data_IF_724339709314
#
_entry.id   IF_724339709314
#
_cell.length_a   1.000
_cell.length_b   1.000
_cell.length_c   1.000
_cell.angle_alpha   90.00
_cell.angle_beta   90.00
_cell.angle_gamma   90.00
#
_symmetry.space_group_name_H-M   'P 1'
#
loop_
_entity.id
_entity.type
_entity.pdbx_description
1 polymer ?
#
# COMPACT_ATOMS: atom_id res chain seq x y z
N UNK A 1 8.91 -9.67 22.18
CA UNK A 1 7.52 -9.61 22.42
C UNK A 1 6.29 -10.90 22.59
N UNK A 2 5.69 -10.87 23.69
CA UNK A 2 5.04 -12.23 24.13
C UNK A 2 3.26 -11.92 23.71
N UNK A 3 2.51 -13.03 22.81
CA UNK A 3 1.46 -12.75 22.49
C UNK A 3 0.65 -13.73 23.41
N UNK A 4 -0.40 -14.18 23.84
CA UNK A 4 -0.99 -15.25 24.55
C UNK A 4 -1.35 -16.28 23.24
N UNK A 5 -1.72 -16.04 22.31
CA UNK A 5 -2.07 -17.25 21.47
C UNK A 5 -0.74 -17.83 20.78
N UNK A 6 -0.66 -19.20 20.91
CA UNK A 6 0.85 -20.12 20.54
C UNK A 6 0.87 -19.95 19.13
N UNK A 7 -0.72 -20.07 18.01
CA UNK A 7 -0.59 -19.84 16.46
C UNK A 7 0.35 -18.41 16.58
N UNK A 8 0.40 -17.38 17.04
CA UNK A 8 1.13 -16.05 16.89
C UNK A 8 2.63 -16.24 17.25
N UNK A 9 3.19 -17.28 18.42
CA UNK A 9 4.52 -17.84 18.96
C UNK A 9 4.78 -18.53 18.07
N UNK A 10 4.36 -19.73 18.00
CA UNK A 10 5.31 -20.66 17.97
C UNK A 10 5.69 -20.83 16.23
N UNK A 11 6.56 -21.29 15.45
CA UNK A 11 6.35 -21.29 13.63
C UNK A 11 5.79 -22.26 13.61
N UNK A 12 4.55 -22.24 12.57
CA UNK A 12 3.04 -23.21 11.81
C UNK A 12 3.99 -24.28 11.50
N UNK A 13 3.61 -25.71 11.88
CA UNK A 13 4.12 -26.76 11.72
C UNK A 13 3.73 -26.80 10.01
N UNK A 14 2.86 -26.62 9.58
CA UNK A 14 2.27 -26.32 8.26
C UNK A 14 3.25 -26.18 7.25
N UNK A 15 4.50 -25.67 7.53
CA UNK A 15 5.53 -24.99 6.96
C UNK A 15 6.93 -25.90 6.67
N UNK A 16 7.05 -25.83 5.22
CA UNK A 16 7.99 -27.27 4.62
C UNK A 16 9.58 -26.89 5.66
N UNK A 17 10.34 -27.72 5.71
CA UNK A 17 11.37 -27.65 6.69
C UNK A 17 12.51 -26.95 6.31
N UNK A 18 12.90 -26.74 4.79
CA UNK A 18 13.19 -24.94 4.38
C UNK A 18 12.82 -23.80 4.97
N UNK A 19 12.04 -23.35 4.31
CA UNK A 19 11.44 -22.42 5.19
C UNK A 19 11.29 -22.45 6.72
N UNK A 20 10.78 -23.64 7.66
CA UNK A 20 11.51 -23.05 9.01
C UNK A 20 12.54 -23.24 9.02
N UNK A 21 13.68 -23.37 8.58
CA UNK A 21 14.92 -23.50 9.13
C UNK A 21 15.14 -21.98 8.98
N UNK A 22 15.19 -21.15 7.55
CA UNK A 22 14.97 -19.96 7.53
C UNK A 22 14.62 -19.25 8.47
N UNK A 23 13.39 -19.31 9.36
CA UNK A 23 12.48 -19.05 10.14
C UNK A 23 13.43 -18.80 11.56
N UNK A 24 14.13 -19.77 11.66
CA UNK A 24 14.93 -20.32 12.88
C UNK A 24 16.40 -19.48 12.51
N UNK A 25 16.50 -19.33 11.68
CA UNK A 25 17.96 -18.31 10.68
C UNK A 25 17.82 -16.97 10.24
N UNK A 26 16.55 -16.26 11.12
CA UNK A 26 16.36 -14.89 10.57
C UNK A 26 17.47 -14.30 10.07
N UNK A 27 17.35 -13.64 8.57
CA UNK A 27 18.53 -12.23 8.44
C UNK A 27 18.64 -11.29 9.40
N UNK A 28 19.68 -10.81 9.14
CA UNK A 28 19.66 -9.72 10.27
C UNK A 28 19.56 -8.42 10.55
N UNK A 29 18.95 -8.22 8.85
CA UNK A 29 18.58 -6.98 8.47
C UNK A 29 17.16 -7.50 8.40
N UNK A 30 16.18 -5.91 8.95
CA UNK A 30 14.95 -5.96 8.89
C UNK A 30 14.21 -5.73 7.48
N UNK A 31 14.80 -5.06 6.91
CA UNK A 31 14.19 -4.93 5.28
C UNK A 31 14.31 -6.62 4.40
N UNK A 32 15.67 -7.33 5.01
CA UNK A 32 15.74 -8.80 4.56
C UNK A 32 14.37 -9.82 4.75
N UNK A 33 14.12 -9.47 6.52
CA UNK A 33 12.97 -10.01 6.83
C UNK A 33 12.14 -9.76 6.20
N UNK A 34 11.74 -8.56 6.20
CA UNK A 34 10.34 -8.13 5.31
C UNK A 34 9.60 -8.93 4.48
N UNK A 35 11.26 -8.79 3.74
CA UNK A 35 11.20 -9.72 2.09
C UNK A 35 10.89 -11.42 2.19
N UNK A 36 11.78 -11.83 3.02
CA UNK A 36 11.34 -12.84 3.54
C UNK A 36 9.81 -13.73 4.01
N UNK A 37 9.04 -12.84 5.54
CA UNK A 37 7.98 -13.18 5.69
C UNK A 37 7.03 -12.63 4.04
N UNK A 38 7.38 -11.84 3.10
CA UNK A 38 6.35 -11.53 2.19
C UNK A 38 6.22 -12.51 1.28
N UNK A 39 7.90 -13.08 0.77
CA UNK A 39 7.63 -14.17 0.25
C UNK A 39 7.07 -15.48 0.66
N UNK A 40 7.04 -15.78 1.96
CA UNK A 40 6.19 -16.96 2.87
C UNK A 40 4.86 -16.69 3.07
N UNK A 41 4.59 -15.34 2.90
CA UNK A 41 3.01 -14.98 2.62
C UNK A 41 2.13 -14.96 1.27
N UNK A 42 3.45 -15.29 0.47
CA UNK A 42 2.64 -15.39 -1.06
C UNK A 42 2.64 -16.85 -1.42
N UNK A 43 3.53 -17.96 -0.98
CA UNK A 43 3.45 -19.04 -0.83
C UNK A 43 2.68 -19.97 -0.33
N UNK A 44 2.71 -19.63 1.36
CA UNK A 44 1.04 -19.86 2.12
C UNK A 44 0.02 -19.49 2.28
N UNK A 45 -0.38 -18.73 0.69
CA UNK A 45 -1.35 -17.63 0.75
C UNK A 45 -2.38 -18.57 1.00
N UNK A 46 -2.75 -19.31 1.08
CA UNK A 46 -3.87 -20.51 1.22
C UNK A 46 -3.69 -21.45 2.18
N UNK A 47 -2.79 -21.43 3.16
CA UNK A 47 -2.50 -21.92 4.47
C UNK A 47 -3.20 -21.50 5.60
N UNK A 48 -4.07 -21.10 6.08
CA UNK A 48 -5.04 -20.09 7.14
C UNK A 48 -4.37 -20.67 8.30
N UNK A 49 -4.14 -21.70 8.72
CA UNK A 49 -3.31 -21.51 9.74
C UNK A 49 -1.75 -21.03 10.17
N UNK A 50 -1.21 -20.92 8.68
CA UNK A 50 0.13 -20.45 9.35
C UNK A 50 -0.03 -18.78 8.64
N UNK A 51 -0.80 -18.41 8.11
CA UNK A 51 -0.69 -16.68 8.08
C UNK A 51 -0.64 -15.91 9.41
N UNK A 52 -1.74 -16.18 10.25
CA UNK A 52 -1.47 -15.41 11.28
C UNK A 52 -0.05 -15.36 11.97
N UNK A 53 0.55 -16.07 12.07
CA UNK A 53 2.11 -16.03 12.87
C UNK A 53 2.68 -14.93 11.24
N UNK A 54 3.06 -15.10 10.66
CA UNK A 54 3.41 -14.63 9.43
C UNK A 54 3.29 -13.25 9.33
N UNK A 55 1.68 -12.98 9.31
CA UNK A 55 1.03 -11.34 9.03
C UNK A 55 1.55 -10.47 10.49
N UNK A 56 1.95 -11.56 11.82
CA UNK A 56 2.15 -10.66 13.03
C UNK A 56 3.36 -9.88 12.48
N UNK A 57 4.08 -11.47 12.16
CA UNK A 57 6.26 -11.25 12.44
C UNK A 57 6.37 -9.87 11.39
N UNK A 58 5.63 -10.38 10.34
CA UNK A 58 5.83 -9.06 8.95
C UNK A 58 5.34 -7.77 9.80
N UNK A 59 4.19 -7.55 10.62
CA UNK A 59 3.85 -6.26 10.97
C UNK A 59 4.50 -6.17 12.09
N UNK A 60 4.95 -6.74 12.94
CA UNK A 60 6.22 -6.88 13.52
C UNK A 60 7.52 -5.86 13.13
N UNK A 61 7.73 -6.26 12.04
CA UNK A 61 9.71 -5.65 11.20
C UNK A 61 8.84 -4.66 10.75
N UNK A 62 7.85 -4.16 9.96
CA UNK A 62 7.09 -3.17 9.61
C UNK A 62 7.26 -2.05 10.32
N UNK A 63 6.54 -2.15 11.71
CA UNK A 63 6.73 -1.20 13.17
C UNK A 63 7.77 -0.73 12.96
N UNK A 64 9.19 -1.68 12.98
CA UNK A 64 10.12 -0.94 13.67
C UNK A 64 10.93 -0.72 12.61
N UNK A 65 10.65 -0.41 11.57
CA UNK A 65 10.72 0.08 9.97
C UNK A 65 9.95 2.06 10.30
N UNK A 66 9.19 1.59 11.51
CA UNK A 66 8.41 2.90 11.59
C UNK A 66 7.53 3.09 10.35
N UNK A 67 6.94 2.25 10.31
CA UNK A 67 5.60 2.39 9.45
C UNK A 67 4.54 1.97 10.03
N UNK A 68 4.30 2.13 11.05
CA UNK A 68 3.13 2.12 11.88
C UNK A 68 1.64 1.68 11.16
N UNK A 69 1.37 2.49 10.35
CA UNK A 69 -0.08 2.78 9.43
C UNK A 69 0.01 1.31 8.43
N UNK A 70 1.01 0.83 7.95
CA UNK A 70 1.17 0.05 6.86
C UNK A 70 0.79 -1.58 8.14
N UNK A 71 1.95 -1.51 8.89
CA UNK A 71 1.74 -2.60 10.13
C UNK A 71 0.11 -2.72 10.75
N UNK A 72 -0.23 -1.73 10.62
CA UNK A 72 -2.09 -2.09 11.17
C UNK A 72 -2.67 -2.98 10.19
N UNK A 73 -2.11 -2.45 9.02
CA UNK A 73 -3.22 -3.20 7.72
C UNK A 73 -2.47 -4.96 7.96
N UNK A 74 -1.43 -4.79 8.12
CA UNK A 74 -1.23 -6.43 8.26
C UNK A 74 -1.85 -6.74 9.64
N UNK A 75 -1.84 -6.19 10.85
CA UNK A 75 -2.17 -6.90 12.17
C UNK A 75 -3.78 -7.05 12.13
N UNK A 76 -4.50 -6.11 11.59
CA UNK A 76 -5.78 -5.84 10.74
C UNK A 76 -6.50 -7.26 10.26
N UNK A 77 -5.62 -7.92 9.30
CA UNK A 77 -5.81 -8.98 8.51
C UNK A 77 -5.52 -9.90 9.21
N UNK A 78 -4.15 -10.28 10.01
CA UNK A 78 -3.98 -11.61 11.05
C UNK A 78 -5.30 -11.44 11.82
N UNK A 79 -6.02 -10.66 12.41
CA UNK A 79 -7.19 -10.71 13.48
C UNK A 79 -8.18 -11.02 13.10
N UNK A 80 -8.40 -10.92 11.52
CA UNK A 80 -9.33 -10.97 11.00
C UNK A 80 -9.21 -12.60 10.53
N UNK A 81 -7.86 -13.25 10.28
CA UNK A 81 -7.70 -14.76 10.16
C UNK A 81 -8.18 -15.37 11.62
N UNK A 82 -7.75 -14.88 12.45
CA UNK A 82 -7.73 -15.38 14.28
C UNK A 82 -9.17 -15.83 14.18
N UNK A 83 -9.87 -14.22 13.75
CA UNK A 83 -11.02 -14.20 14.08
C UNK A 83 -11.97 -15.61 13.44
N UNK A 84 -11.62 -16.12 12.20
CA UNK A 84 -12.32 -16.69 11.01
C UNK A 84 -12.04 -18.50 11.71
N UNK A 85 -10.71 -18.37 12.43
CA UNK A 85 -10.24 -19.75 13.21
C UNK A 85 -10.92 -19.76 14.72
N UNK A 86 -11.53 -19.00 15.21
CA UNK A 86 -12.34 -19.22 16.40
C UNK A 86 -11.32 -18.51 17.68
N UNK A 87 -10.16 -18.24 17.32
CA UNK A 87 -9.19 -17.71 18.42
C UNK A 87 -9.16 -16.09 18.55
N UNK A 88 -9.64 -15.89 19.64
CA UNK A 88 -9.24 -15.10 20.37
C UNK A 88 -8.32 -14.74 21.17
N UNK A 89 -7.52 -13.74 20.76
CA UNK A 89 -6.25 -13.17 21.62
C UNK A 89 -6.49 -11.95 22.53
N UNK A 90 -6.60 -11.49 23.51
CA UNK A 90 -7.19 -10.05 23.98
C UNK A 90 -6.05 -9.18 23.98
N UNK A 91 -4.47 -9.98 24.43
CA UNK A 91 -3.58 -9.13 24.50
C UNK A 91 -2.93 -8.76 22.92
N UNK A 92 -3.23 -9.57 21.77
CA UNK A 92 -3.09 -8.45 20.41
C UNK A 92 -3.73 -8.07 20.30
N UNK A 93 -5.37 -8.24 20.61
CA UNK A 93 -6.36 -7.14 20.19
C UNK A 93 -6.06 -5.84 20.86
N UNK A 94 -5.88 -6.42 22.16
CA UNK A 94 -5.63 -4.45 22.58
C UNK A 94 -4.39 -3.87 22.10
N UNK A 95 -2.98 -4.56 21.86
CA UNK A 95 -2.10 -3.88 20.88
C UNK A 95 -2.47 -3.12 20.22
N UNK A 96 -3.51 -4.12 18.82
CA UNK A 96 -3.89 -3.64 17.82
C UNK A 96 -4.37 -2.80 17.87
N UNK A 97 -5.47 -2.19 18.78
CA UNK A 97 -6.47 -0.91 19.19
C UNK A 97 -5.54 -0.28 19.74
N UNK A 98 -4.49 -0.11 20.67
CA UNK A 98 -3.65 0.67 21.05
C UNK A 98 -2.43 1.56 19.90
N UNK A 99 -2.59 0.77 18.74
CA UNK A 99 -1.48 0.97 17.47
C UNK A 99 -2.64 1.74 16.57
N UNK A 100 -3.75 1.39 16.69
CA UNK A 100 -4.70 1.99 16.17
C UNK A 100 -4.84 3.76 16.61
N UNK A 101 -5.19 3.38 17.56
CA UNK A 101 -5.48 4.78 18.64
C UNK A 101 -4.32 5.49 18.43
N UNK A 102 -2.73 5.46 18.09
CA UNK A 102 -1.91 6.32 18.32
C UNK A 102 -1.77 6.67 16.59
N UNK A 103 -1.91 6.22 15.62
CA UNK A 103 -1.78 5.99 14.24
C UNK A 103 -2.84 6.98 13.11
N UNK A 104 -3.96 6.90 14.37
CA UNK A 104 -5.08 7.96 13.98
C UNK A 104 -4.85 9.18 14.28
N UNK A 105 -4.62 9.43 15.50
CA UNK A 105 -3.84 10.27 16.75
C UNK A 105 -2.76 11.29 15.32
N UNK A 106 -1.69 10.43 15.23
CA UNK A 106 -1.03 11.41 14.26
C UNK A 106 -1.45 11.41 12.97
N UNK A 107 -2.15 10.76 12.04
CA UNK A 107 -2.68 11.19 10.81
C UNK A 107 -3.71 12.34 11.37
N UNK A 108 -4.45 12.28 12.05
CA UNK A 108 -5.47 13.36 12.33
C UNK A 108 -4.45 14.70 13.07
N UNK A 109 -3.36 14.95 13.47
CA UNK A 109 -2.50 15.78 13.70
C UNK A 109 -1.83 16.51 12.25
N UNK A 110 -1.49 15.41 11.37
CA UNK A 110 -0.82 15.85 10.18
C UNK A 110 -2.00 16.19 8.81
N UNK A 111 -3.26 15.98 9.42
CA UNK A 111 -4.59 16.31 8.26
C UNK A 111 -4.50 17.53 8.58
N UNK A 112 -4.59 18.02 10.51
CA UNK A 112 -4.62 19.57 10.94
C UNK A 112 -3.92 20.35 10.02
N UNK A 113 -2.61 20.46 10.49
CA UNK A 113 -1.67 20.66 9.97
C UNK A 113 -1.57 20.71 8.29
N UNK A 114 -1.99 20.09 7.40
CA UNK A 114 -1.78 20.23 6.58
C UNK A 114 -2.97 21.15 5.52
N UNK A 115 -4.39 21.57 6.71
CA UNK A 115 -5.46 22.27 6.38
C UNK A 115 -5.09 23.93 6.41
N UNK A 116 -3.35 24.41 7.25
CA UNK A 116 -2.99 25.36 7.21
C UNK A 116 -1.94 25.93 6.16
N UNK A 117 -1.18 24.66 4.78
CA UNK A 117 -0.67 25.12 4.18
C UNK A 117 -1.21 25.80 3.24
N UNK A 118 -0.14 26.62 2.30
CA UNK A 118 -1.16 27.68 1.55
C UNK A 118 -1.73 27.11 0.06
N UNK A 119 -1.25 25.49 0.04
CA UNK A 119 -1.59 24.25 -1.29
C UNK A 119 -3.05 23.66 -0.30
N UNK A 120 -3.73 23.62 0.66
CA UNK A 120 -4.76 23.03 1.29
C UNK A 120 -5.87 23.25 0.26
N UNK A 121 -6.48 22.44 -0.79
CA UNK A 121 -7.70 22.36 -1.27
C UNK A 121 -8.78 21.66 -1.20
N UNK A 122 -9.35 22.33 -0.35
CA UNK A 122 -11.20 21.14 -0.12
C UNK A 122 -11.25 20.36 -1.88
N UNK A 123 -11.62 19.52 -1.51
CA UNK A 123 -11.92 18.64 -2.42
C UNK A 123 -13.25 18.57 -2.91
N UNK A 124 -13.49 18.95 -4.49
CA UNK A 124 -14.96 19.66 -4.38
C UNK A 124 -15.33 18.73 -6.23
N UNK A 125 -16.91 18.69 -5.82
CA UNK A 125 -16.89 17.76 -7.19
C UNK A 125 -16.57 18.39 -8.62
N UNK A 126 -16.13 17.28 -9.65
CA UNK A 126 -15.57 18.11 -10.51
C UNK A 126 -16.20 19.17 -11.33
N UNK A 127 -17.70 19.52 -11.20
CA UNK A 127 -18.36 20.37 -11.62
C UNK A 127 -18.07 21.46 -11.10
N UNK A 128 -17.70 21.49 -9.92
CA UNK A 128 -17.44 22.62 -9.69
C UNK A 128 -15.94 23.51 -9.82
N UNK A 129 -15.13 22.86 -10.90
CA UNK A 129 -13.93 23.53 -11.03
C UNK A 129 -14.29 24.43 -12.13
N UNK A 130 -13.94 25.35 -12.14
CA UNK A 130 -13.77 26.10 -13.39
C UNK A 130 -12.19 26.14 -14.37
N UNK A 131 -13.34 24.87 -14.88
CA UNK A 131 -12.00 24.22 -16.33
C UNK A 131 -11.92 25.31 -17.07
N UNK A 132 -10.63 25.86 -17.91
CA UNK A 132 -10.97 26.50 -18.64
C UNK A 132 -11.38 25.99 -20.09
N UNK A 133 -12.41 26.30 -20.13
CA UNK A 133 -13.53 25.66 -21.02
C UNK A 133 -13.12 26.40 -22.41
N UNK A 134 -12.39 27.32 -22.63
CA UNK A 134 -11.75 28.72 -23.47
C UNK A 134 -10.56 28.69 -23.26
N UNK A 135 -10.10 27.49 -23.81
CA UNK A 135 -8.60 27.69 -24.63
C UNK A 135 -8.84 27.88 -25.45
N UNK A 136 -8.70 29.22 -26.20
CA UNK A 136 -8.54 29.76 -28.05
C UNK A 136 -8.29 28.31 -28.83
N UNK A 137 -7.09 27.43 -28.49
CA UNK A 137 -6.73 26.73 -29.09
C UNK A 137 -6.98 24.77 -28.27
N UNK A 138 -8.06 24.50 -28.07
CA UNK A 138 -8.38 23.20 -27.31
C UNK A 138 -7.73 22.04 -28.24
N UNK A 139 -6.74 21.36 -28.49
CA UNK A 139 -6.08 20.43 -29.31
C UNK A 139 -7.50 19.49 -29.57
N UNK A 140 -7.35 19.14 -31.17
CA UNK A 140 -8.78 18.82 -31.54
C UNK A 140 -8.61 17.35 -31.02
N UNK A 141 -7.89 16.22 -30.45
CA UNK A 141 -7.69 15.50 -30.10
C UNK A 141 -6.21 15.15 -28.93
N UNK A 142 -6.06 13.66 -28.16
CA UNK A 142 -4.67 13.68 -28.00
C UNK A 142 -3.28 13.19 -28.97
N UNK A 143 -3.91 13.34 -30.33
CA UNK A 143 -2.88 13.13 -30.88
C UNK A 143 -1.73 14.24 -31.44
N UNK A 144 -2.97 15.80 -31.84
CA UNK A 144 -2.37 16.95 -31.50
C UNK A 144 -1.25 17.34 -30.83
N UNK A 145 -1.37 16.73 -29.70
CA UNK A 145 -0.90 17.52 -28.58
C UNK A 145 0.42 16.95 -28.06
N UNK A 146 0.24 15.36 -28.77
CA UNK A 146 1.63 14.16 -29.02
C UNK A 146 2.14 14.60 -30.26
N UNK A 147 1.95 14.93 -31.48
CA UNK A 147 2.92 16.05 -32.15
C UNK A 147 3.25 17.04 -31.92
N UNK A 148 2.34 18.04 -31.24
CA UNK A 148 3.20 19.30 -31.01
C UNK A 148 4.19 19.34 -29.79
N UNK A 149 4.18 18.15 -29.26
CA UNK A 149 5.09 17.66 -28.01
C UNK A 149 6.66 17.25 -28.62
N UNK A 150 6.24 16.10 -29.60
CA UNK A 150 7.26 15.58 -30.77
C UNK A 150 8.30 16.64 -31.74
N UNK A 151 7.44 17.99 -31.84
CA UNK A 151 8.27 19.04 -32.53
C UNK A 151 9.13 19.81 -31.63
N UNK A 152 8.37 19.72 -29.97
CA UNK A 152 9.21 20.74 -29.18
C UNK A 152 10.21 19.75 -28.39
N UNK A 153 10.05 18.28 -28.37
CA UNK A 153 11.16 17.29 -27.78
C UNK A 153 11.88 16.65 -29.06
N UNK A 154 13.03 17.18 -29.21
CA UNK A 154 13.87 15.64 -29.87
C UNK A 154 13.48 14.40 -29.90
N UNK A 155 13.26 13.84 -31.13
CA UNK A 155 12.39 12.53 -31.32
C UNK A 155 12.00 11.87 -30.38
N UNK A 156 12.94 11.36 -29.29
CA UNK A 156 13.03 10.46 -28.22
C UNK A 156 12.03 10.49 -26.73
N UNK A 157 11.38 11.31 -26.46
CA UNK A 157 11.39 11.74 -25.45
C UNK A 157 9.93 11.64 -24.51
N UNK A 158 9.34 10.17 -25.24
CA UNK A 158 7.96 9.60 -25.00
C UNK A 158 7.71 9.88 -23.15
N UNK A 159 8.71 9.63 -22.82
CA UNK A 159 8.80 9.60 -21.01
C UNK A 159 8.51 10.76 -20.70
N UNK A 160 8.80 11.37 -21.30
CA UNK A 160 9.21 12.83 -21.02
C UNK A 160 7.66 13.30 -21.08
N UNK A 161 7.07 13.10 -21.97
CA UNK A 161 5.39 13.72 -22.01
C UNK A 161 4.36 12.55 -21.44
N UNK A 162 4.74 11.57 -21.34
CA UNK A 162 3.85 10.97 -20.28
C UNK A 162 4.05 11.59 -18.94
N UNK A 163 5.03 11.60 -18.63
CA UNK A 163 5.40 12.63 -17.20
C UNK A 163 4.85 13.80 -17.10
N UNK A 164 4.88 14.52 -18.32
CA UNK A 164 4.20 16.23 -17.94
C UNK A 164 2.83 16.10 -18.27
N UNK A 165 2.03 15.38 -18.93
CA UNK A 165 0.52 14.61 -18.99
C UNK A 165 0.10 14.62 -17.48
N UNK A 166 0.80 13.22 -16.81
CA UNK A 166 0.11 12.79 -15.38
C UNK A 166 0.43 13.90 -14.77
N UNK A 167 1.35 14.77 -14.24
CA UNK A 167 1.55 16.27 -13.72
C UNK A 167 0.46 17.29 -14.53
N UNK A 168 0.18 17.76 -15.42
CA UNK A 168 -0.88 18.45 -15.59
C UNK A 168 -2.07 18.22 -16.01
N UNK A 169 -2.38 17.00 -16.14
CA UNK A 169 -4.12 16.21 -15.95
C UNK A 169 -4.07 15.71 -14.76
N UNK A 170 -3.00 16.19 -13.76
CA UNK A 170 -3.11 16.02 -12.49
C UNK A 170 -4.15 13.91 -12.67
N UNK A 171 -3.80 12.98 -13.54
CA UNK A 171 -4.07 11.83 -13.21
C UNK A 171 -3.58 10.95 -12.91
N UNK A 172 -3.14 10.82 -10.91
CA UNK A 172 -2.30 9.99 -10.95
C UNK A 172 -3.64 8.90 -10.43
N UNK A 173 -3.03 7.89 -10.99
CA UNK A 173 -4.48 6.31 -10.33
C UNK A 173 -5.43 6.68 -10.81
N UNK A 174 -5.49 5.33 -11.93
CA UNK A 174 -6.93 5.04 -12.27
C UNK A 174 -6.98 4.27 -13.60
N UNK A 175 -6.29 4.78 -14.54
CA UNK A 175 -6.25 4.50 -16.15
C UNK A 175 -5.34 3.68 -17.18
N UNK A 176 -4.38 2.66 -16.56
CA UNK A 176 -3.86 2.08 -17.36
C UNK A 176 -3.79 0.68 -16.68
N UNK A 177 -5.06 0.27 -17.48
CA UNK A 177 -5.21 -1.03 -18.04
C UNK A 177 -6.85 -1.25 -19.33
N UNK A 178 -6.38 -0.55 -19.97
CA UNK A 178 -7.45 -0.57 -21.61
C UNK A 178 -6.30 -1.43 -22.48
N UNK A 179 -5.73 -2.61 -22.15
CA UNK A 179 -5.19 -3.21 -23.15
C UNK A 179 -6.40 -3.76 -24.38
N UNK A 180 -6.00 -4.08 -25.36
CA UNK A 180 -6.69 -4.24 -26.35
C UNK A 180 -8.14 -5.20 -26.70
N UNK A 181 -8.19 -5.63 -25.83
CA UNK A 181 -9.25 -6.64 -25.49
C UNK A 181 -10.61 -6.20 -25.25
N UNK A 182 -10.92 -5.00 -24.94
CA UNK A 182 -11.52 -4.52 -24.55
C UNK A 182 -13.03 -4.16 -26.01
N UNK A 183 -12.63 -4.56 -26.89
CA UNK A 183 -13.22 -4.74 -28.25
C UNK A 183 -13.93 -5.99 -28.67
N UNK A 184 -15.36 -6.34 -27.56
CA UNK A 184 -16.43 -7.07 -28.72
C UNK A 184 -17.85 -6.44 -28.11
#
# INVERSE_FOLDING_TARGET
>A
MSYESSVLQDIPTGLSTEDHDKLLHLPASSKARVLLYEELLDRYSGDINAQPYLLVQLADEITALRCPSVALGFYNKARSTLTSLGIVDDTFNARVQKLATEVNEQTMEKLQKSRLLPYHQKWKPTREYKFPTNLPHLPLGSQEVRERWRELTEANSTGAYLRKLAIETNHIEGVFLLTDEASL
#
